data_IF_871856884071
#
_entry.id   IF_871856884071
#
_cell.length_a   1.000
_cell.length_b   1.000
_cell.length_c   1.000
_cell.angle_alpha   90.00
_cell.angle_beta   90.00
_cell.angle_gamma   90.00
#
_symmetry.space_group_name_H-M   'P 1'
#
loop_
_entity.id
_entity.type
_entity.pdbx_description
1 polymer ?
#
# COMPACT_ATOMS: atom_id res chain seq x y z
N UNK A 1 6.71 -5.81 12.04
CA UNK A 1 6.56 -4.89 12.43
C UNK A 1 5.10 -3.73 12.12
N UNK A 2 4.67 -3.21 13.39
CA UNK A 2 3.59 -2.57 12.97
C UNK A 2 3.92 -1.11 12.89
N UNK A 3 3.66 -0.19 11.53
CA UNK A 3 3.76 1.11 11.13
C UNK A 3 2.65 1.40 10.81
N UNK A 4 2.56 2.65 11.21
CA UNK A 4 1.47 4.07 10.88
C UNK A 4 1.73 5.00 10.05
N UNK A 5 0.60 5.47 9.51
CA UNK A 5 0.70 6.86 8.21
C UNK A 5 -0.63 7.41 8.09
N UNK A 6 -0.67 7.92 6.79
CA UNK A 6 -2.34 8.28 6.18
C UNK A 6 -2.20 7.58 5.77
N UNK A 7 -3.75 8.12 4.67
CA UNK A 7 -3.26 7.77 3.24
C UNK A 7 -3.07 8.87 2.27
N UNK A 8 -2.02 8.98 1.56
CA UNK A 8 -1.37 9.91 0.55
C UNK A 8 -2.50 10.31 -0.35
N UNK A 9 -2.46 8.89 -1.29
CA UNK A 9 -3.71 9.23 -2.20
C UNK A 9 -4.70 7.54 -2.64
N UNK A 10 -5.55 8.05 -3.80
CA UNK A 10 -6.08 6.84 -4.34
C UNK A 10 -6.40 6.61 -5.24
N UNK A 11 -6.45 5.19 -5.55
CA UNK A 11 -6.42 5.51 -7.81
C UNK A 11 -5.69 5.26 -7.64
N UNK A 12 -4.51 5.30 -7.41
CA UNK A 12 -3.57 5.10 -8.13
C UNK A 12 -3.01 3.86 -8.75
N UNK A 13 -2.29 4.33 -10.03
CA UNK A 13 -1.82 3.47 -11.33
C UNK A 13 -0.07 2.79 -11.48
N UNK A 14 0.42 2.04 -11.22
CA UNK A 14 1.58 1.62 -11.08
C UNK A 14 1.77 0.99 -12.31
N UNK A 15 3.06 1.64 -13.24
CA UNK A 15 3.47 0.88 -14.21
C UNK A 15 4.66 0.44 -13.97
N UNK A 16 4.90 -1.27 -13.67
CA UNK A 16 6.21 -2.19 -13.27
C UNK A 16 6.10 -3.16 -14.63
N UNK A 17 7.66 -3.73 -15.18
CA UNK A 17 7.58 -4.86 -15.87
C UNK A 17 6.47 -4.83 -16.97
N UNK A 18 6.17 -3.33 -17.61
CA UNK A 18 5.54 -3.46 -18.82
C UNK A 18 3.38 -3.55 -18.50
N UNK A 19 3.64 -4.12 -17.67
CA UNK A 19 2.31 -4.05 -16.40
C UNK A 19 1.69 -2.46 -15.62
N UNK A 20 0.70 -2.30 -16.49
CA UNK A 20 0.13 -1.13 -15.08
C UNK A 20 -1.17 -2.04 -14.70
N UNK A 21 -0.79 -1.82 -13.11
CA UNK A 21 -1.32 -2.42 -12.04
C UNK A 21 -2.44 -0.73 -12.01
N UNK A 22 -3.53 -1.48 -11.41
CA UNK A 22 -5.11 0.20 -11.45
C UNK A 22 -5.24 0.02 -10.19
N UNK A 23 -5.54 0.99 -9.26
CA UNK A 23 -6.72 1.12 -7.90
C UNK A 23 -5.79 0.66 -6.82
N UNK A 24 -4.40 1.72 -6.85
CA UNK A 24 -3.84 1.39 -5.44
C UNK A 24 -4.25 2.32 -4.45
N UNK A 25 -4.28 2.51 -3.21
CA UNK A 25 -4.14 3.07 -1.87
C UNK A 25 -2.35 3.76 -1.83
N UNK A 26 -2.49 4.83 -1.49
CA UNK A 26 -0.88 4.94 -1.34
C UNK A 26 -1.10 5.46 -0.12
N UNK A 27 0.31 4.82 0.73
CA UNK A 27 0.21 5.60 2.15
C UNK A 27 1.41 5.63 2.13
N UNK A 28 2.12 6.83 3.26
CA UNK A 28 3.50 6.94 3.72
C UNK A 28 3.87 6.13 5.03
N UNK A 29 2.85 5.29 5.30
CA UNK A 29 2.89 3.98 6.28
C UNK A 29 4.40 3.26 5.63
N UNK A 30 5.57 2.67 6.27
CA UNK A 30 6.26 2.14 6.24
C UNK A 30 6.45 0.93 5.54
N UNK A 31 6.32 0.13 3.72
CA UNK A 31 6.24 -0.92 4.07
C UNK A 31 7.55 -1.48 3.55
N UNK A 32 8.20 -2.72 4.62
CA UNK A 32 9.68 -3.34 4.50
C UNK A 32 9.13 -4.68 4.19
N UNK A 33 10.09 -5.27 3.43
CA UNK A 33 9.88 -7.06 3.70
C UNK A 33 9.28 -7.35 4.80
N UNK A 34 8.29 -8.09 5.26
CA UNK A 34 8.33 -8.41 6.41
C UNK A 34 6.57 -8.10 6.93
N UNK A 35 7.01 -7.04 6.37
CA UNK A 35 5.08 -6.32 6.50
C UNK A 35 4.26 -6.72 5.24
N UNK A 36 4.97 -6.16 4.06
CA UNK A 36 4.45 -6.73 3.06
C UNK A 36 3.68 -7.96 3.03
N UNK A 37 2.80 -8.04 2.59
CA UNK A 37 1.34 -8.63 2.09
C UNK A 37 0.58 -9.03 3.41
N UNK A 38 0.98 -8.02 4.70
CA UNK A 38 0.17 -8.32 5.36
C UNK A 38 -1.25 -6.68 5.54
N UNK A 39 -2.08 -6.76 6.43
CA UNK A 39 -3.12 -5.96 6.62
C UNK A 39 -2.55 -4.21 6.40
N UNK A 40 -3.57 -3.54 5.91
CA UNK A 40 -3.45 -2.23 6.05
C UNK A 40 -4.78 -1.95 6.93
N UNK A 41 -4.74 -1.62 7.97
CA UNK A 41 -6.37 -1.19 9.05
C UNK A 41 -6.11 0.29 9.17
N UNK A 42 -7.45 0.57 9.26
CA UNK A 42 -8.00 1.91 9.55
C UNK A 42 -7.74 1.76 11.26
N UNK A 43 -8.00 3.15 11.75
CA UNK A 43 -8.13 3.44 13.09
C UNK A 43 -9.14 3.01 13.58
N UNK A 44 -10.26 2.22 13.49
CA UNK A 44 -11.52 1.12 13.86
C UNK A 44 -10.47 -0.20 14.27
N UNK A 45 -9.22 -0.80 13.39
CA UNK A 45 -8.99 -1.73 13.13
C UNK A 45 -9.56 -2.50 12.50
N UNK A 46 -10.50 -1.83 11.07
CA UNK A 46 -10.97 -2.50 10.29
C UNK A 46 -9.77 -2.45 9.13
N UNK A 47 -9.97 -3.58 8.00
CA UNK A 47 -8.89 -4.11 7.20
C UNK A 47 -9.51 -2.96 6.03
N UNK A 48 -8.69 -2.48 5.05
CA UNK A 48 -8.87 -1.49 4.30
C UNK A 48 -8.09 -1.80 2.87
N UNK A 49 -7.35 -2.85 3.06
CA UNK A 49 -6.43 -3.16 2.03
C UNK A 49 -5.36 -4.33 2.72
N UNK A 50 -4.23 -4.71 1.32
CA UNK A 50 -3.13 -5.46 1.59
C UNK A 50 -1.79 -4.78 0.72
N UNK A 51 -0.90 -4.55 2.10
CA UNK A 51 -0.04 -3.93 1.63
C UNK A 51 1.24 -4.75 0.90
N UNK A 52 1.75 -3.88 -0.29
CA UNK A 52 2.06 -5.00 -1.40
C UNK A 52 3.74 -3.80 -1.47
N UNK A 53 4.78 -4.65 -1.96
CA UNK A 53 6.14 -4.03 -2.23
C UNK A 53 6.10 -3.86 -3.59
N UNK A 54 5.79 -2.63 -4.00
CA UNK A 54 5.85 -2.32 -5.62
C UNK A 54 6.88 -2.01 -6.26
N UNK A 55 7.33 -0.80 -5.16
CA UNK A 55 8.17 0.09 -5.82
C UNK A 55 9.23 0.08 -4.39
N UNK A 56 10.30 -0.71 -4.62
CA UNK A 56 11.30 -0.70 -3.69
C UNK A 56 12.50 0.55 -3.82
N UNK A 57 12.18 1.36 -4.45
CA UNK A 57 13.30 2.56 -4.60
C UNK A 57 12.38 4.04 -3.88
N UNK A 58 11.63 4.40 -3.43
CA UNK A 58 10.85 5.43 -2.83
C UNK A 58 10.67 5.32 -1.41
N UNK A 59 11.27 5.59 -0.53
CA UNK A 59 11.14 6.16 0.88
C UNK A 59 9.79 7.04 0.61
N UNK A 60 8.76 6.32 2.13
CA UNK A 60 7.98 6.88 2.12
C UNK A 60 6.55 6.90 1.47
N UNK A 61 6.77 6.21 0.49
CA UNK A 61 5.50 5.96 -0.57
C UNK A 61 5.35 4.25 -0.53
N UNK A 62 4.16 3.86 0.70
CA UNK A 62 3.50 2.49 0.50
C UNK A 62 2.56 2.29 -0.68
N UNK A 63 2.77 0.94 -1.12
CA UNK A 63 1.22 1.14 -1.58
C UNK A 63 0.15 -0.17 -0.85
N UNK A 64 -1.06 -0.19 -1.37
CA UNK A 64 -1.87 -1.54 -1.16
C UNK A 64 -2.89 -1.79 -1.95
N UNK A 65 -3.42 -3.06 -2.52
CA UNK A 65 -4.54 -3.21 -2.83
C UNK A 65 -5.71 -3.00 -2.24
N UNK A 66 -6.72 -1.89 -2.43
CA UNK A 66 -7.98 -1.98 -1.81
C UNK A 66 -8.42 -3.27 -1.61
N UNK A 67 -9.32 -3.42 -0.59
CA UNK A 67 -10.46 -4.53 -0.45
C UNK A 67 -11.53 -4.80 -0.73
N UNK A 68 -12.37 -3.32 -1.10
CA UNK A 68 -13.12 -3.17 -1.92
C UNK A 68 -12.97 -2.54 -3.49
N UNK A 69 -12.51 -3.34 -4.26
CA UNK A 69 -13.07 -3.18 -5.97
C UNK A 69 -14.06 -2.08 -6.32
#
# INVERSE_FOLDING_TARGET
>A
TVTTGVVSALNRSLNTDGRTYYDFIQTDASINPGNSGGPLLNIKGELVGINTAIYGKAQGIGFAIPISR
#
